data_IF_747290989211
#
_entry.id   IF_747290989211
#
_cell.length_a   1.000
_cell.length_b   1.000
_cell.length_c   1.000
_cell.angle_alpha   90.00
_cell.angle_beta   90.00
_cell.angle_gamma   90.00
#
_symmetry.space_group_name_H-M   'P 1'
#
loop_
_entity.id
_entity.type
_entity.pdbx_description
1 polymer ?
#
# COMPACT_ATOMS: atom_id res chain seq x y z
N UNK A 1 4.82 12.84 -23.28
CA UNK A 1 3.24 12.71 -22.79
C UNK A 1 3.84 11.79 -21.36
N UNK A 2 2.93 11.77 -20.46
CA UNK A 2 3.16 11.89 -19.05
C UNK A 2 3.10 10.30 -18.91
N UNK A 3 3.89 9.61 -18.93
CA UNK A 3 4.14 7.92 -18.01
C UNK A 3 2.45 7.81 -16.63
N UNK A 4 1.90 7.50 -17.43
CA UNK A 4 0.29 6.74 -17.00
C UNK A 4 0.62 5.88 -15.73
N UNK A 5 1.62 5.25 -16.06
CA UNK A 5 2.23 3.85 -14.72
C UNK A 5 2.75 4.57 -13.98
N UNK A 6 3.72 5.48 -13.81
CA UNK A 6 4.04 5.95 -13.00
C UNK A 6 3.38 7.21 -12.07
N UNK A 7 2.83 7.83 -12.93
CA UNK A 7 1.46 8.30 -11.77
C UNK A 7 0.51 7.46 -11.13
N UNK A 8 0.08 6.25 -11.47
CA UNK A 8 -0.77 5.37 -10.73
C UNK A 8 0.19 4.95 -9.53
N UNK A 9 1.31 4.38 -9.63
CA UNK A 9 2.37 4.31 -9.16
C UNK A 9 2.34 5.28 -7.92
N UNK A 10 2.80 6.43 -8.00
CA UNK A 10 2.95 7.61 -7.05
C UNK A 10 1.90 7.79 -6.47
N UNK A 11 0.50 7.75 -7.26
CA UNK A 11 -0.40 7.60 -6.56
C UNK A 11 -1.25 7.00 -5.26
N UNK A 12 -0.86 5.41 -5.34
CA UNK A 12 -1.04 4.63 -4.65
C UNK A 12 0.08 4.99 -3.34
N UNK A 13 1.26 4.96 -3.51
CA UNK A 13 2.59 5.12 -2.31
C UNK A 13 1.81 6.92 -1.13
N UNK A 14 0.99 7.30 -2.15
CA UNK A 14 0.81 8.12 -1.16
C UNK A 14 -0.03 7.95 -0.38
N UNK A 15 -1.63 7.53 -1.02
CA UNK A 15 -2.33 6.94 -0.01
C UNK A 15 -2.06 5.62 0.63
N UNK A 16 -1.18 4.66 0.29
CA UNK A 16 -0.53 4.14 1.56
C UNK A 16 -0.06 4.89 2.49
N UNK A 17 1.22 5.72 2.48
CA UNK A 17 1.53 6.72 3.28
C UNK A 17 0.55 7.58 4.34
N UNK A 18 -1.18 7.63 3.89
CA UNK A 18 -1.64 8.23 4.60
C UNK A 18 -2.72 7.59 5.65
N UNK A 19 -2.83 6.08 4.77
CA UNK A 19 -3.49 5.07 5.58
C UNK A 19 -2.53 4.69 7.19
N UNK A 20 -0.92 4.98 6.69
CA UNK A 20 -0.24 4.33 7.84
C UNK A 20 -0.06 5.50 8.65
N UNK A 21 -0.57 6.71 8.63
CA UNK A 21 0.02 8.27 9.53
C UNK A 21 -1.44 7.37 11.01
N UNK A 22 -2.16 6.53 10.50
CA UNK A 22 -3.81 6.31 11.65
C UNK A 22 -3.45 4.47 11.57
N UNK A 23 -3.11 3.87 11.00
CA UNK A 23 -3.12 2.75 11.07
C UNK A 23 -1.67 2.03 11.47
N UNK A 24 -1.24 1.08 13.02
CA UNK A 24 -0.91 0.79 12.95
C UNK A 24 -0.29 -0.03 13.53
N UNK A 25 0.59 -1.25 13.12
CA UNK A 25 0.62 -2.04 14.22
C UNK A 25 1.16 -2.29 15.29
N UNK A 26 0.85 -3.14 16.55
CA UNK A 26 1.13 -3.39 17.55
C UNK A 26 1.80 -4.66 18.05
N UNK A 27 2.23 -5.19 18.56
CA UNK A 27 2.33 -6.89 19.15
C UNK A 27 1.10 -7.60 19.20
N UNK A 28 0.53 -7.01 19.92
CA UNK A 28 -0.69 -7.41 20.36
C UNK A 28 -2.11 -7.00 19.06
N UNK A 29 -2.36 -6.75 18.19
CA UNK A 29 -2.51 -6.09 16.83
C UNK A 29 -1.84 -5.90 15.75
N UNK A 30 -1.13 -6.75 15.41
CA UNK A 30 -0.17 -6.75 13.40
C UNK A 30 -1.18 -6.18 12.73
N UNK A 31 0.04 -5.00 11.86
CA UNK A 31 -0.99 -4.34 10.74
C UNK A 31 -0.74 -5.56 9.44
N UNK A 32 -1.78 -6.26 8.64
CA UNK A 32 -1.76 -6.59 8.02
C UNK A 32 -1.58 -5.52 6.42
N UNK A 33 -0.20 -5.99 5.87
CA UNK A 33 0.05 -5.14 4.69
C UNK A 33 -0.52 -5.93 3.78
N UNK A 34 -1.29 -5.00 2.56
CA UNK A 34 -1.76 -6.13 1.51
C UNK A 34 -0.66 -5.04 0.12
N UNK A 35 -0.39 -5.92 -0.43
CA UNK A 35 0.12 -5.37 -2.17
C UNK A 35 -0.64 -6.45 -3.31
N UNK A 36 -1.04 -5.64 -4.13
CA UNK A 36 -1.49 -6.09 -5.46
C UNK A 36 -1.00 -5.72 -6.16
N UNK A 37 -0.73 -6.78 -7.24
CA UNK A 37 -0.37 -6.61 -9.12
C UNK A 37 -1.57 -7.07 -9.65
N UNK A 38 -1.47 -6.81 -11.03
CA UNK A 38 -2.63 -7.45 -11.83
C UNK A 38 -2.79 -8.70 -11.82
N UNK A 39 -1.78 -9.54 -11.76
CA UNK A 39 -1.67 -11.05 -11.41
C UNK A 39 -1.74 -12.00 -10.32
N UNK A 40 -1.89 -10.92 -8.96
CA UNK A 40 -2.04 -11.62 -7.97
C UNK A 40 -2.01 -10.46 -6.43
N UNK A 41 -2.13 -11.21 -5.46
CA UNK A 41 -2.48 -10.63 -4.41
C UNK A 41 -1.15 -11.24 -3.34
N UNK A 42 -0.67 -10.21 -2.92
CA UNK A 42 -0.04 -10.72 -1.22
C UNK A 42 0.28 -9.99 0.18
N UNK A 43 0.00 -10.50 1.25
CA UNK A 43 -0.16 -10.29 2.50
C UNK A 43 1.12 -10.33 2.97
N UNK A 44 1.10 -9.47 4.14
CA UNK A 44 2.37 -9.73 4.95
C UNK A 44 1.70 -9.00 6.74
N UNK A 45 2.05 -9.87 7.80
CA UNK A 45 1.60 -9.56 8.68
C UNK A 45 2.67 -8.06 9.58
#
# INVERSE_FOLDING_TARGET
MSDRSKTKRVARQRRHARVRKTVNGTPARPRLAVFRSNKHISAQI
#
